data_IF_117255016169
#
_entry.id   IF_117255016169
#
_cell.length_a   1.000
_cell.length_b   1.000
_cell.length_c   1.000
_cell.angle_alpha   90.00
_cell.angle_beta   90.00
_cell.angle_gamma   90.00
#
_symmetry.space_group_name_H-M   'P 1'
#
loop_
_entity.id
_entity.type
_entity.pdbx_description
1 polymer ?
#
# COMPACT_ATOMS: atom_id res chain seq x y z
N UNK A 1 28.41 -15.13 -16.74
CA UNK A 1 28.55 -13.46 -16.24
C UNK A 1 27.95 -12.47 -17.07
N UNK A 2 26.87 -12.16 -16.45
CA UNK A 2 26.81 -11.28 -18.20
C UNK A 2 26.40 -9.83 -17.72
N UNK A 3 27.30 -8.51 -18.25
CA UNK A 3 27.10 -7.39 -17.34
C UNK A 3 25.82 -6.95 -17.35
N UNK A 4 25.36 -6.23 -16.15
CA UNK A 4 23.50 -6.22 -15.61
C UNK A 4 23.64 -4.54 -16.56
N UNK A 5 24.49 -3.76 -17.23
CA UNK A 5 24.70 -2.46 -17.34
C UNK A 5 24.32 -2.20 -18.71
N UNK A 6 23.11 -2.18 -18.53
CA UNK A 6 21.95 -1.42 -19.61
C UNK A 6 22.08 -0.03 -19.58
N UNK A 7 21.79 0.72 -20.51
CA UNK A 7 21.59 2.11 -19.98
C UNK A 7 20.99 3.53 -19.29
N UNK A 8 19.81 1.92 -18.43
CA UNK A 8 19.29 2.79 -17.54
C UNK A 8 19.50 2.73 -16.40
N UNK A 9 20.08 3.81 -15.67
CA UNK A 9 20.41 4.26 -14.65
C UNK A 9 19.25 4.38 -13.82
N UNK A 10 18.94 3.46 -12.69
CA UNK A 10 17.49 3.68 -11.51
C UNK A 10 18.36 4.79 -11.69
N UNK A 11 17.55 6.11 -11.26
CA UNK A 11 17.43 7.10 -10.40
C UNK A 11 16.28 7.09 -9.38
N UNK A 12 16.87 6.77 -8.13
CA UNK A 12 16.35 6.13 -7.29
C UNK A 12 15.60 7.57 -6.63
N UNK A 13 14.21 7.74 -6.32
CA UNK A 13 13.59 9.15 -6.01
C UNK A 13 12.56 9.92 -7.11
N UNK A 14 11.45 9.20 -7.34
CA UNK A 14 10.84 10.51 -8.22
C UNK A 14 10.97 11.63 -7.28
N UNK A 15 11.37 12.78 -8.06
CA UNK A 15 11.24 13.99 -7.59
C UNK A 15 9.51 14.23 -7.41
N UNK A 16 9.54 15.11 -5.94
CA UNK A 16 8.20 15.31 -5.49
C UNK A 16 7.55 15.88 -6.51
N UNK A 17 8.10 17.29 -7.30
CA UNK A 17 7.56 17.68 -8.40
C UNK A 17 7.03 16.80 -9.52
N UNK A 18 7.04 15.87 -9.65
CA UNK A 18 6.16 14.95 -10.71
C UNK A 18 5.15 14.17 -9.68
N UNK A 19 4.74 14.48 -8.09
CA UNK A 19 3.65 14.41 -7.70
C UNK A 19 2.53 15.21 -8.61
N UNK A 20 1.90 14.47 -9.04
CA UNK A 20 0.25 15.13 -9.86
C UNK A 20 -0.75 16.20 -8.38
N UNK A 21 -1.12 16.67 -8.49
CA UNK A 21 -1.91 17.80 -7.76
C UNK A 21 -2.89 16.49 -7.16
N UNK A 22 -3.37 15.75 -7.54
CA UNK A 22 -4.68 14.74 -7.59
C UNK A 22 -3.90 13.67 -6.46
N UNK A 23 -2.26 13.72 -6.43
CA UNK A 23 -1.59 13.03 -4.92
C UNK A 23 -1.90 13.38 -3.51
N UNK A 24 -2.66 14.80 -3.47
CA UNK A 24 -3.70 15.53 -2.66
C UNK A 24 -4.50 14.69 -2.35
N UNK A 25 -5.14 13.87 -1.90
CA UNK A 25 -6.53 13.04 -1.38
C UNK A 25 -7.34 14.62 -1.64
N UNK A 26 -8.85 14.60 -2.28
CA UNK A 26 -10.00 15.01 -1.90
C UNK A 26 -10.45 15.19 -0.72
N UNK A 27 -10.64 16.34 -0.47
CA UNK A 27 -11.20 16.37 1.28
C UNK A 27 -11.75 15.34 1.70
N UNK A 28 -12.72 15.58 0.54
CA UNK A 28 -14.31 14.44 0.75
C UNK A 28 -13.35 12.58 1.15
N UNK A 29 -12.30 12.32 0.15
CA UNK A 29 -11.92 11.11 0.93
C UNK A 29 -11.21 10.77 1.53
N UNK A 30 -10.58 12.33 2.28
CA UNK A 30 -9.96 12.06 3.23
C UNK A 30 -10.84 12.00 4.55
N UNK A 31 -11.72 12.76 4.25
CA UNK A 31 -12.83 12.44 5.71
C UNK A 31 -13.61 10.65 5.97
N UNK A 32 -14.06 10.76 4.76
CA UNK A 32 -14.45 9.26 4.75
C UNK A 32 -12.83 8.16 5.21
N UNK A 33 -12.00 8.40 4.61
CA UNK A 33 -10.36 7.78 5.14
C UNK A 33 -11.19 7.47 6.85
N UNK A 34 -10.76 8.66 7.32
CA UNK A 34 -10.89 8.84 8.90
C UNK A 34 -12.19 8.23 9.72
N UNK A 35 -13.04 8.18 8.61
CA UNK A 35 -14.55 7.89 9.28
C UNK A 35 -14.70 6.23 9.34
N UNK A 36 -13.86 5.30 8.43
CA UNK A 36 -13.73 4.23 8.40
C UNK A 36 -13.14 3.68 8.93
N UNK A 37 -11.79 4.25 9.34
CA UNK A 37 -10.90 4.10 10.35
C UNK A 37 -11.30 3.94 11.86
N UNK A 38 -12.12 4.87 12.25
CA UNK A 38 -12.82 5.06 13.24
C UNK A 38 -13.71 3.98 14.05
N UNK A 39 -14.55 3.52 12.78
CA UNK A 39 -15.01 2.69 12.94
C UNK A 39 -14.25 1.21 12.73
N UNK A 40 -13.01 1.10 12.49
CA UNK A 40 -12.25 -0.25 12.32
C UNK A 40 -12.88 -1.07 11.20
N UNK A 41 -13.42 -0.38 10.21
CA UNK A 41 -13.66 -1.03 9.01
C UNK A 41 -12.19 -0.63 8.00
N UNK A 42 -11.67 -1.99 6.70
CA UNK A 42 -11.31 -2.26 5.62
C UNK A 42 -11.21 -0.70 5.38
N UNK A 43 -9.86 -0.27 4.98
CA UNK A 43 -9.50 0.90 3.97
C UNK A 43 -9.03 0.70 2.82
N UNK A 44 -9.35 0.91 2.24
CA UNK A 44 -8.85 0.80 0.58
C UNK A 44 -6.82 1.34 0.47
N UNK A 45 -6.31 0.09 -0.05
CA UNK A 45 -4.90 0.79 -0.12
C UNK A 45 -4.00 -0.23 1.30
N UNK A 46 -4.54 -0.28 2.66
CA UNK A 46 -4.15 -1.13 3.57
C UNK A 46 -4.45 -2.05 3.45
N UNK A 47 -3.25 -3.19 4.28
CA UNK A 47 -3.32 -4.51 4.37
C UNK A 47 -4.97 -4.59 5.51
N UNK A 48 -5.34 -5.34 5.34
CA UNK A 48 -6.73 -6.10 6.55
C UNK A 48 -6.05 -7.07 7.21
N UNK A 49 -6.31 -6.42 8.94
CA UNK A 49 -5.63 -7.22 9.77
C UNK A 49 -6.47 -8.62 9.70
N UNK A 50 -7.70 -8.74 9.58
CA UNK A 50 -8.15 -10.02 9.46
C UNK A 50 -7.54 -11.13 8.53
N UNK A 51 -7.95 -10.55 7.63
CA UNK A 51 -7.09 -11.33 6.65
C UNK A 51 -5.47 -11.70 6.86
N UNK A 52 -4.69 -11.03 7.48
CA UNK A 52 -3.44 -11.18 7.54
C UNK A 52 -3.28 -12.37 8.52
N UNK A 53 -4.35 -12.10 9.90
CA UNK A 53 -4.61 -13.30 10.71
C UNK A 53 -5.13 -14.67 10.27
N UNK A 54 -6.20 -14.27 9.43
CA UNK A 54 -6.34 -15.68 8.30
C UNK A 54 -5.19 -16.80 7.50
N UNK A 55 -4.27 -15.34 6.85
CA UNK A 55 -3.44 -16.33 6.21
C UNK A 55 -2.35 -16.44 6.79
N UNK A 56 -2.02 -15.90 8.06
CA UNK A 56 -0.82 -16.40 8.43
C UNK A 56 -1.04 -17.96 9.93
N UNK A 57 -2.27 -17.89 10.03
CA UNK A 57 -2.86 -19.33 10.89
C UNK A 57 -2.46 -20.37 9.57
N UNK A 58 -2.16 -21.65 10.09
CA UNK A 58 -2.10 -22.60 9.76
C UNK A 58 -3.42 -23.25 9.47
N UNK A 59 -3.76 -23.59 8.02
CA UNK A 59 -5.34 -23.93 7.68
C UNK A 59 -5.23 -25.25 7.99
N UNK A 60 -4.54 -25.87 8.50
CA UNK A 60 -4.32 -27.30 8.71
C UNK A 60 -4.65 -27.52 10.47
N UNK A 61 -5.17 -28.45 10.90
CA UNK A 61 -5.35 -28.78 11.80
C UNK A 61 -3.83 -29.53 12.28
N UNK A 62 -2.91 -29.32 12.87
CA UNK A 62 -1.72 -29.91 13.40
C UNK A 62 -2.30 -31.28 14.88
N UNK A 63 -2.41 -32.61 14.12
CA UNK A 63 -2.55 -32.91 15.67
C UNK A 63 -1.25 -33.56 16.49
#
# INVERSE_FOLDING_TARGET
MADRTGPWQRLGVIPTSRQSPECRTDPIYDSLLRSWHAQGRTIPGHPDPEWRRLVERDPWPRN
#
